data_IF_399413745759
#
_entry.id   IF_399413745759
#
_cell.length_a   1.000
_cell.length_b   1.000
_cell.length_c   1.000
_cell.angle_alpha   90.00
_cell.angle_beta   90.00
_cell.angle_gamma   90.00
#
_symmetry.space_group_name_H-M   'P 1'
#
loop_
_entity.id
_entity.type
_entity.pdbx_description
1 polymer ?
#
# COMPACT_ATOMS: atom_id res chain seq x y z
N UNK A 1 -71.84 14.81 -32.30
CA UNK A 1 -70.63 14.79 -31.11
C UNK A 1 -70.59 13.48 -30.41
N UNK A 2 -70.82 12.24 -31.33
CA UNK A 2 -70.40 10.76 -30.87
C UNK A 2 -69.56 10.56 -31.61
N UNK A 3 -68.79 11.03 -32.72
CA UNK A 3 -67.72 10.19 -33.19
C UNK A 3 -66.53 10.58 -33.04
N UNK A 4 -66.07 11.49 -32.64
CA UNK A 4 -64.41 11.45 -31.74
C UNK A 4 -64.09 10.81 -30.72
N UNK A 5 -65.37 10.73 -29.76
CA UNK A 5 -65.02 9.44 -28.61
C UNK A 5 -64.58 7.97 -28.77
N UNK A 6 -65.07 7.85 -30.01
CA UNK A 6 -64.57 6.17 -30.73
C UNK A 6 -63.38 5.98 -30.83
N UNK A 7 -62.77 6.89 -31.67
CA UNK A 7 -61.16 7.00 -32.40
C UNK A 7 -60.54 6.69 -30.73
N UNK A 8 -60.55 7.95 -30.04
CA UNK A 8 -59.71 8.20 -28.62
C UNK A 8 -59.74 6.30 -27.89
N UNK A 9 -61.18 5.75 -28.14
CA UNK A 9 -60.94 4.56 -27.34
C UNK A 9 -60.05 3.57 -27.81
N UNK A 10 -60.47 3.26 -29.02
CA UNK A 10 -59.54 2.75 -30.08
C UNK A 10 -57.61 2.64 -29.86
N UNK A 11 -57.84 3.91 -30.16
CA UNK A 11 -55.68 4.19 -29.88
C UNK A 11 -55.44 4.14 -27.97
N UNK A 12 -56.55 4.04 -27.09
CA UNK A 12 -55.71 4.07 -25.85
C UNK A 12 -55.66 2.47 -25.35
N UNK A 13 -56.76 1.75 -26.36
CA UNK A 13 -56.29 0.19 -26.33
C UNK A 13 -55.31 -0.19 -26.74
N UNK A 14 -54.82 -0.09 -28.15
CA UNK A 14 -53.73 -0.54 -28.56
C UNK A 14 -52.54 -0.05 -28.12
N UNK A 15 -52.74 0.89 -27.08
CA UNK A 15 -51.62 1.53 -26.39
C UNK A 15 -51.15 0.35 -25.02
N UNK A 16 -52.56 0.25 -24.28
CA UNK A 16 -52.13 -0.73 -23.27
C UNK A 16 -52.60 -2.01 -23.52
N UNK A 17 -52.49 -2.67 -24.66
CA UNK A 17 -52.52 -4.79 -24.81
C UNK A 17 -51.26 -4.57 -25.41
N UNK A 18 -49.78 -3.46 -24.92
CA UNK A 18 -48.37 -3.91 -25.47
C UNK A 18 -48.01 -4.30 -24.00
N UNK A 19 -48.52 -4.15 -22.72
CA UNK A 19 -47.97 -4.33 -21.79
C UNK A 19 -48.51 -5.22 -21.09
N UNK A 20 -47.77 -6.17 -20.86
CA UNK A 20 -47.61 -8.04 -20.26
C UNK A 20 -48.78 -8.31 -20.74
N UNK A 21 -47.96 -9.28 -21.97
CA UNK A 21 -48.31 -10.99 -22.42
C UNK A 21 -46.80 -11.19 -21.78
N UNK A 22 -47.01 -11.08 -20.47
CA UNK A 22 -45.39 -12.17 -19.93
C UNK A 22 -46.47 -13.94 -20.91
N UNK A 23 -45.32 -14.16 -21.53
CA UNK A 23 -45.32 -15.20 -22.25
C UNK A 23 -45.30 -16.40 -21.08
N UNK A 24 -46.25 -17.34 -20.73
CA UNK A 24 -46.10 -18.35 -19.87
C UNK A 24 -44.85 -19.07 -20.52
N UNK A 25 -43.97 -18.99 -19.46
CA UNK A 25 -42.63 -19.91 -19.39
C UNK A 25 -43.90 -21.22 -18.73
N UNK A 26 -44.46 -22.16 -19.67
CA UNK A 26 -44.76 -23.02 -19.24
C UNK A 26 -43.47 -24.46 -19.39
N UNK A 27 -42.51 -23.57 -19.97
CA UNK A 27 -41.18 -24.78 -20.20
C UNK A 27 -40.36 -24.18 -19.12
N UNK A 28 -40.81 -24.35 -17.76
CA UNK A 28 -39.06 -24.65 -16.40
C UNK A 28 -38.15 -25.30 -17.44
N UNK A 29 -37.45 -24.80 -18.29
CA UNK A 29 -35.84 -25.10 -18.90
C UNK A 29 -35.45 -25.68 -18.02
N UNK A 30 -34.97 -27.15 -17.54
CA UNK A 30 -34.60 -27.78 -16.65
C UNK A 30 -32.86 -27.04 -15.94
N UNK A 31 -32.87 -26.40 -15.29
CA UNK A 31 -31.72 -25.67 -14.63
C UNK A 31 -31.68 -25.45 -13.29
N UNK A 32 -30.33 -24.91 -13.02
CA UNK A 32 -30.55 -24.28 -11.60
C UNK A 32 -29.33 -23.64 -11.33
N UNK A 33 -28.76 -22.89 -10.23
CA UNK A 33 -28.07 -21.60 -9.84
C UNK A 33 -26.28 -22.88 -9.76
N UNK A 34 -25.42 -22.13 -10.02
CA UNK A 34 -23.69 -22.42 -10.46
C UNK A 34 -23.68 -21.07 -9.81
N UNK A 35 -22.08 -21.51 -9.34
CA UNK A 35 -21.09 -20.60 -8.75
C UNK A 35 -20.67 -19.95 -9.83
N UNK A 36 -20.59 -18.88 -10.13
CA UNK A 36 -19.71 -17.91 -11.32
C UNK A 36 -18.48 -17.44 -11.18
N UNK A 37 -18.62 -16.71 -10.29
CA UNK A 37 -17.08 -16.68 -9.36
C UNK A 37 -16.82 -16.08 -7.97
N UNK A 38 -16.03 -16.13 -7.43
CA UNK A 38 -15.90 -15.59 -5.93
C UNK A 38 -14.55 -14.60 -6.72
N UNK A 39 -15.11 -13.06 -5.42
CA UNK A 39 -14.70 -12.16 -5.16
C UNK A 39 -13.87 -12.18 -3.55
N UNK A 40 -12.94 -11.58 -3.72
CA UNK A 40 -11.92 -11.40 -2.53
C UNK A 40 -12.80 -9.66 -1.93
N UNK A 41 -13.14 -9.29 -0.59
CA UNK A 41 -13.53 -8.41 -0.07
C UNK A 41 -12.69 -7.66 0.88
N UNK A 42 -12.00 -6.46 0.67
CA UNK A 42 -11.17 -5.95 2.10
C UNK A 42 -11.76 -4.73 2.76
N UNK A 43 -11.97 -4.80 3.94
CA UNK A 43 -12.48 -3.33 4.97
C UNK A 43 -11.41 -3.30 5.69
N UNK A 44 -10.63 -1.58 5.75
CA UNK A 44 -11.13 -0.85 5.05
C UNK A 44 -10.55 -0.89 3.44
N UNK A 45 -11.17 -0.56 2.12
CA UNK A 45 -10.29 -1.42 0.97
C UNK A 45 -9.20 -0.30 0.44
N UNK A 46 -8.87 0.30 1.38
CA UNK A 46 -7.20 1.24 1.26
C UNK A 46 -6.91 1.05 2.54
N UNK A 47 -5.66 0.25 2.62
CA UNK A 47 -4.67 -0.20 4.38
C UNK A 47 -3.59 -0.01 4.01
N UNK A 48 -2.72 0.14 5.17
CA UNK A 48 -1.33 0.70 5.25
C UNK A 48 -0.89 -0.33 5.77
N UNK A 49 0.57 -0.39 5.95
CA UNK A 49 1.44 -1.36 6.85
C UNK A 49 0.88 -1.07 8.49
N UNK A 50 0.59 -1.99 8.71
CA UNK A 50 0.47 -2.10 10.54
C UNK A 50 -0.76 -1.83 10.56
N UNK A 51 -1.86 -1.76 9.38
CA UNK A 51 -3.38 -1.88 9.50
C UNK A 51 -3.87 -3.21 10.01
N UNK A 52 -4.54 -3.35 10.75
CA UNK A 52 -5.77 -4.38 10.87
C UNK A 52 -6.66 -4.64 9.57
N UNK A 53 -6.85 -5.61 9.10
CA UNK A 53 -7.83 -5.73 7.61
C UNK A 53 -8.84 -6.75 8.37
N UNK A 54 -10.29 -6.28 7.66
CA UNK A 54 -11.40 -7.56 7.50
C UNK A 54 -11.46 -8.25 6.65
N UNK A 55 -11.74 -9.07 6.19
CA UNK A 55 -11.38 -9.85 4.77
C UNK A 55 -13.04 -10.30 4.61
N UNK A 56 -13.53 -10.11 3.99
CA UNK A 56 -15.15 -10.55 3.32
C UNK A 56 -14.66 -11.16 1.63
N UNK A 57 -15.49 -12.48 1.39
CA UNK A 57 -16.16 -13.08 0.14
C UNK A 57 -17.19 -13.01 -0.16
N UNK A 58 -17.21 -11.96 -1.61
CA UNK A 58 -18.85 -12.46 -2.10
C UNK A 58 -18.51 -13.55 -3.63
N UNK A 59 -19.71 -15.04 -2.84
CA UNK A 59 -19.85 -15.80 -4.04
C UNK A 59 -20.96 -15.34 -5.34
N UNK A 60 -20.38 -14.92 -6.35
CA UNK A 60 -21.30 -14.63 -7.39
C UNK A 60 -22.08 -16.09 -7.53
N UNK A 61 -23.14 -16.23 -8.16
CA UNK A 61 -24.40 -17.19 -8.79
C UNK A 61 -24.32 -16.35 -10.31
N UNK A 62 -25.18 -17.89 -10.84
CA UNK A 62 -25.36 -17.52 -12.42
C UNK A 62 -26.46 -18.64 -12.87
N UNK A 63 -27.47 -18.31 -12.90
CA UNK A 63 -28.64 -19.19 -13.83
C UNK A 63 -27.88 -19.72 -14.99
N UNK A 64 -27.67 -21.29 -15.02
CA UNK A 64 -27.54 -22.57 -16.05
C UNK A 64 -28.56 -22.63 -16.69
N UNK A 65 -28.48 -23.43 -17.67
CA UNK A 65 -29.63 -23.86 -18.78
C UNK A 65 -29.18 -25.74 -19.19
N UNK A 66 -29.31 -26.25 -18.64
CA UNK A 66 -29.50 -28.03 -18.96
C UNK A 66 -28.25 -28.34 -17.88
N UNK A 67 -27.94 -29.61 -18.15
CA UNK A 67 -26.52 -30.34 -17.47
C UNK A 67 -25.17 -29.24 -17.68
N UNK A 68 -24.89 -28.26 -18.34
CA UNK A 68 -23.54 -27.69 -18.95
C UNK A 68 -23.11 -27.21 -17.20
N UNK A 69 -23.32 -27.52 -16.23
CA UNK A 69 -22.44 -26.89 -14.80
C UNK A 69 -22.53 -28.37 -13.98
N UNK A 70 -21.25 -28.61 -13.91
CA UNK A 70 -21.01 -29.30 -12.67
C UNK A 70 -21.33 -28.89 -11.16
N UNK A 71 -22.61 -29.71 -10.86
CA UNK A 71 -22.94 -29.82 -9.36
C UNK A 71 -23.55 -28.62 -9.21
N UNK A 72 -24.81 -28.25 -10.51
CA UNK A 72 -26.01 -27.10 -10.25
C UNK A 72 -26.85 -27.72 -9.18
N UNK A 73 -27.59 -26.60 -8.91
CA UNK A 73 -29.19 -26.60 -7.30
C UNK A 73 -30.13 -25.74 -7.95
N UNK A 74 -30.82 -25.79 -7.15
CA UNK A 74 -32.33 -25.01 -7.33
C UNK A 74 -32.59 -24.87 -5.69
N UNK A 75 -33.09 -23.91 -5.27
CA UNK A 75 -33.96 -23.80 -3.97
C UNK A 75 -35.10 -23.23 -4.00
N UNK A 76 -36.07 -23.59 -3.64
CA UNK A 76 -37.99 -23.12 -3.20
C UNK A 76 -37.51 -21.86 -2.15
N UNK A 77 -38.00 -21.57 -2.27
CA UNK A 77 -39.11 -20.60 -0.41
C UNK A 77 -38.22 -21.40 0.83
N UNK A 78 -37.80 -20.76 1.67
CA UNK A 78 -37.60 -21.54 2.71
C UNK A 78 -36.51 -22.67 2.74
N UNK A 79 -35.88 -23.43 1.58
CA UNK A 79 -35.17 -24.35 1.56
C UNK A 79 -33.75 -23.31 1.52
N UNK A 80 -32.52 -24.32 2.37
CA UNK A 80 -31.24 -23.22 2.39
C UNK A 80 -30.28 -24.70 1.57
N UNK A 81 -29.23 -24.37 1.05
CA UNK A 81 -27.84 -25.23 1.05
C UNK A 81 -26.43 -25.30 1.66
N UNK A 82 -26.34 -25.94 2.34
CA UNK A 82 -24.81 -25.91 2.97
C UNK A 82 -23.82 -25.77 2.21
N UNK A 83 -23.18 -24.94 1.92
CA UNK A 83 -21.55 -24.79 1.33
C UNK A 83 -20.51 -24.56 2.19
N UNK A 84 -19.61 -24.77 1.91
CA UNK A 84 -18.26 -24.58 2.39
C UNK A 84 -17.20 -23.41 1.97
N UNK A 85 -16.37 -23.32 2.47
CA UNK A 85 -15.26 -22.26 1.57
C UNK A 85 -14.38 -21.71 2.73
N UNK A 86 -12.97 -21.83 2.05
CA UNK A 86 -12.14 -22.06 2.68
C UNK A 86 -10.89 -20.85 2.44
N UNK A 87 -10.72 -20.31 3.18
CA UNK A 87 -10.46 -19.15 3.06
C UNK A 87 -8.15 -19.04 3.36
N UNK A 88 -7.61 -19.52 2.58
CA UNK A 88 -5.82 -19.59 2.73
C UNK A 88 -5.50 -17.65 2.83
N UNK A 89 -5.13 -17.73 3.76
CA UNK A 89 -4.33 -16.70 4.68
C UNK A 89 -3.56 -15.64 3.69
N UNK A 90 -3.10 -15.04 4.10
CA UNK A 90 -1.82 -13.79 3.45
C UNK A 90 -0.62 -14.52 3.13
N UNK A 91 -0.66 -14.76 2.05
CA UNK A 91 0.46 -15.97 1.11
C UNK A 91 1.65 -14.69 1.19
N UNK A 92 2.79 -15.15 2.22
CA UNK A 92 3.97 -13.74 2.19
C UNK A 92 4.88 -14.73 1.14
N UNK A 93 4.99 -15.66 0.95
CA UNK A 93 5.88 -16.69 0.13
C UNK A 93 5.75 -17.98 -0.12
N UNK A 94 6.48 -18.65 -1.14
CA UNK A 94 6.22 -20.33 -1.32
C UNK A 94 5.66 -20.74 -0.04
N UNK A 95 6.84 -20.74 1.20
CA UNK A 95 7.00 -21.10 2.38
C UNK A 95 6.11 -20.75 3.22
N UNK A 96 5.91 -19.30 3.39
CA UNK A 96 5.69 -18.10 4.51
C UNK A 96 3.98 -18.06 3.85
N UNK A 97 3.15 -18.49 5.02
CA UNK A 97 1.71 -17.95 4.94
C UNK A 97 0.87 -17.54 6.77
N UNK A 98 0.68 -16.49 6.64
CA UNK A 98 -0.09 -15.70 7.90
C UNK A 98 -1.28 -16.04 7.58
N UNK A 99 -1.90 -17.20 8.38
CA UNK A 99 -3.32 -17.53 8.79
C UNK A 99 -3.75 -16.19 9.22
N UNK A 100 -5.29 -16.09 8.64
CA UNK A 100 -6.41 -15.06 8.37
C UNK A 100 -7.47 -16.05 9.40
N UNK A 101 -7.59 -14.89 11.00
CA UNK A 101 -8.52 -15.61 12.00
C UNK A 101 -10.23 -15.16 11.92
N UNK A 102 -10.74 -16.04 11.55
CA UNK A 102 -12.42 -15.82 11.51
C UNK A 102 -13.16 -15.28 12.79
N UNK A 103 -13.57 -14.37 13.06
CA UNK A 103 -14.37 -14.09 14.15
C UNK A 103 -15.68 -13.46 13.40
N UNK A 104 -16.18 -13.94 12.38
CA UNK A 104 -17.58 -14.22 11.86
C UNK A 104 -18.84 -14.57 12.28
N UNK A 105 -19.90 -14.70 11.77
CA UNK A 105 -20.97 -14.94 12.45
C UNK A 105 -20.43 -16.67 12.35
N UNK A 106 -21.34 -17.45 13.41
CA UNK A 106 -21.21 -18.95 13.58
C UNK A 106 -21.10 -19.84 12.62
N UNK A 107 -19.84 -20.45 11.97
CA UNK A 107 -19.96 -21.41 11.28
C UNK A 107 -21.10 -22.60 11.43
N UNK A 108 -21.24 -22.62 10.25
CA UNK A 108 -22.68 -24.16 10.86
C UNK A 108 -21.29 -25.43 11.09
N UNK A 109 -20.27 -25.20 10.07
CA UNK A 109 -19.15 -26.16 10.56
C UNK A 109 -18.43 -25.74 11.99
N UNK A 110 -17.74 -26.68 12.80
CA UNK A 110 -17.02 -26.73 13.77
C UNK A 110 -15.67 -25.92 13.77
N UNK A 111 -15.66 -25.04 15.14
CA UNK A 111 -14.11 -23.83 14.71
C UNK A 111 -13.47 -24.84 14.62
N UNK A 112 -13.27 -25.91 14.73
CA UNK A 112 -11.61 -26.54 14.58
C UNK A 112 -11.59 -27.48 13.62
N UNK A 113 -12.46 -26.96 12.35
CA UNK A 113 -12.94 -27.66 11.44
C UNK A 113 -11.47 -27.37 10.23
N UNK A 114 -11.01 -27.60 9.48
CA UNK A 114 -9.41 -26.87 8.62
C UNK A 114 -8.80 -28.49 7.72
N UNK A 115 -8.52 -27.69 6.61
CA UNK A 115 -7.88 -28.88 5.79
C UNK A 115 -6.32 -27.70 5.31
N UNK A 116 -5.37 -28.81 5.45
CA UNK A 116 -4.08 -28.00 5.16
C UNK A 116 -3.66 -26.63 6.28
N UNK A 117 -3.54 -27.12 7.02
CA UNK A 117 -4.16 -25.89 8.55
C UNK A 117 -4.90 -24.74 8.10
N UNK A 118 -5.80 -24.67 7.51
CA UNK A 118 -6.62 -23.07 7.11
C UNK A 118 -8.36 -23.77 7.92
N UNK A 119 -8.54 -22.47 8.34
CA UNK A 119 -10.20 -22.46 9.02
C UNK A 119 -11.25 -22.61 7.89
N UNK A 120 -11.90 -23.75 7.80
CA UNK A 120 -13.08 -23.58 6.85
C UNK A 120 -14.75 -23.29 7.31
N UNK A 121 -15.12 -22.20 6.29
CA UNK A 121 -16.62 -21.73 7.37
C UNK A 121 -17.40 -22.10 6.17
N UNK A 122 -18.22 -22.98 7.20
CA UNK A 122 -19.84 -23.08 6.72
C UNK A 122 -21.16 -22.11 6.65
N UNK A 123 -21.91 -22.22 5.47
CA UNK A 123 -22.69 -21.11 5.41
C UNK A 123 -23.66 -21.69 4.85
N UNK A 124 -24.91 -20.87 5.07
CA UNK A 124 -26.23 -21.11 4.01
C UNK A 124 -26.43 -20.31 3.35
N UNK A 125 -27.07 -21.00 2.15
CA UNK A 125 -27.16 -20.58 0.64
C UNK A 125 -28.73 -20.70 0.82
N UNK A 126 -29.33 -19.45 0.61
CA UNK A 126 -30.83 -18.98 0.53
C UNK A 126 -31.56 -18.82 -0.83
N UNK A 127 -32.94 -19.02 -1.02
CA UNK A 127 -33.13 -18.34 -2.07
C UNK A 127 -33.11 -17.19 -2.71
N UNK A 128 -33.50 -16.31 -1.58
CA UNK A 128 -33.35 -14.91 -1.48
C UNK A 128 -31.39 -14.47 -1.91
N UNK A 129 -30.43 -15.65 -1.63
CA UNK A 129 -29.01 -15.02 -1.88
C UNK A 129 -29.05 -15.50 -3.79
N UNK A 130 -29.96 -16.22 -4.11
CA UNK A 130 -29.75 -16.88 -5.53
C UNK A 130 -30.65 -15.91 -6.54
N UNK A 131 -31.71 -15.40 -5.91
CA UNK A 131 -32.33 -13.97 -6.55
C UNK A 131 -31.76 -12.87 -6.56
N UNK A 132 -30.54 -12.51 -5.80
CA UNK A 132 -29.84 -11.18 -5.39
C UNK A 132 -28.54 -11.69 -6.55
N UNK A 133 -28.38 -12.85 -6.40
CA UNK A 133 -27.20 -13.07 -7.52
C UNK A 133 -26.12 -13.03 -6.96
N UNK A 134 -25.81 -12.91 -5.56
CA UNK A 134 -24.56 -12.99 -5.19
C UNK A 134 -24.61 -13.93 -3.34
N UNK A 135 -23.49 -14.08 -2.97
CA UNK A 135 -23.90 -14.15 -1.27
C UNK A 135 -22.29 -13.28 -0.56
N UNK A 136 -22.42 -12.74 0.14
CA UNK A 136 -21.40 -12.09 1.09
C UNK A 136 -20.98 -13.27 2.25
N UNK A 137 -19.69 -13.00 2.49
CA UNK A 137 -19.50 -13.97 3.56
C UNK A 137 -18.25 -12.65 4.39
N UNK A 138 -18.68 -12.65 5.69
CA UNK A 138 -17.46 -11.32 5.91
C UNK A 138 -17.13 -12.20 7.55
N UNK A 139 -15.88 -11.57 8.18
CA UNK A 139 -15.81 -12.34 9.38
C UNK A 139 -14.22 -12.37 9.55
N UNK A 140 -13.36 -12.96 8.52
CA UNK A 140 -11.63 -13.07 8.82
C UNK A 140 -11.23 -12.17 8.60
N UNK A 141 -10.10 -12.04 9.50
CA UNK A 141 -9.02 -10.72 10.16
C UNK A 141 -7.81 -11.09 10.13
N UNK A 142 -6.65 -10.28 9.94
CA UNK A 142 -5.33 -10.76 9.95
C UNK A 142 -5.08 -11.03 11.77
N UNK A 143 -4.30 -11.81 11.65
CA UNK A 143 -3.85 -12.12 13.16
C UNK A 143 -2.42 -11.36 13.99
N UNK A 144 -1.69 -10.68 13.04
CA UNK A 144 -0.64 -9.84 12.94
C UNK A 144 -1.15 -8.22 12.07
N UNK A 145 -0.43 -7.61 12.52
CA UNK A 145 -0.36 -6.21 11.63
C UNK A 145 0.42 -6.52 10.33
N UNK A 146 -0.54 -5.95 9.21
CA UNK A 146 0.57 -5.88 7.61
C UNK A 146 1.39 -5.51 7.98
N UNK A 147 2.74 -6.45 7.55
CA UNK A 147 4.30 -6.41 7.44
C UNK A 147 4.53 -5.61 5.82
N UNK A 148 5.09 -4.44 5.72
CA UNK A 148 5.50 -3.83 4.28
C UNK A 148 6.10 -5.10 3.12
N UNK A 149 5.43 -6.09 3.11
CA UNK A 149 5.58 -6.78 1.95
C UNK A 149 4.80 -7.05 1.02
N UNK A 150 4.31 -7.79 -0.30
CA UNK A 150 3.81 -8.59 -0.81
C UNK A 150 3.34 -9.47 -0.46
N UNK A 151 1.97 -9.49 -0.52
CA UNK A 151 1.00 -11.07 -0.07
C UNK A 151 -0.24 -11.46 -1.54
N UNK A 152 -0.89 -12.36 -1.14
CA UNK A 152 -1.77 -13.11 -1.67
C UNK A 152 -3.02 -13.51 -0.70
N UNK A 153 -4.39 -12.93 -0.84
CA UNK A 153 -5.38 -13.53 -0.11
C UNK A 153 -5.99 -14.73 -1.39
N UNK A 154 -5.76 -15.71 -0.86
CA UNK A 154 -6.92 -17.00 -1.74
C UNK A 154 -7.98 -17.71 -0.86
N UNK A 155 -9.04 -17.69 -1.58
CA UNK A 155 -10.28 -18.11 -1.76
C UNK A 155 -10.43 -19.11 -1.99
N UNK A 156 -10.88 -20.62 -1.57
CA UNK A 156 -11.53 -21.72 -2.30
C UNK A 156 -12.72 -22.16 -1.84
N UNK A 157 -13.65 -22.59 -2.92
CA UNK A 157 -14.87 -23.23 -2.60
C UNK A 157 -13.99 -24.49 -2.44
N UNK A 158 -14.86 -25.50 -1.26
CA UNK A 158 -14.31 -26.60 -0.19
C UNK A 158 -15.30 -28.17 -0.87
N UNK A 159 -15.45 -28.89 -0.54
CA UNK A 159 -16.32 -30.12 -0.28
C UNK A 159 -16.89 -29.97 0.92
N UNK A 160 -18.46 -29.99 0.49
CA UNK A 160 -19.57 -30.20 1.87
C UNK A 160 -18.89 -31.14 3.00
N UNK A 161 -17.93 -31.10 4.09
CA UNK A 161 -17.73 -32.29 5.01
C UNK A 161 -18.38 -32.84 5.51
N UNK A 162 -19.93 -32.54 6.01
CA UNK A 162 -20.43 -33.30 6.75
C UNK A 162 -21.27 -34.35 5.80
N UNK A 163 -20.95 -34.19 4.38
CA UNK A 163 -21.81 -35.29 3.41
C UNK A 163 -21.24 -35.90 2.19
N UNK A 164 -18.94 -34.98 2.64
CA UNK A 164 -18.63 -35.64 1.76
C UNK A 164 -18.93 -35.48 -0.01
N UNK A 165 -20.00 -34.58 -0.25
CA UNK A 165 -20.13 -34.19 -1.49
C UNK A 165 -19.55 -32.81 -1.81
N UNK A 166 -19.72 -32.94 -3.04
CA UNK A 166 -19.09 -31.56 -3.95
C UNK A 166 -20.21 -30.10 -3.75
N UNK A 167 -19.24 -29.39 -3.42
CA UNK A 167 -20.23 -27.99 -3.46
C UNK A 167 -20.68 -27.10 -4.72
N UNK A 168 -21.39 -26.77 -4.96
CA UNK A 168 -21.70 -26.10 -6.52
C UNK A 168 -20.35 -25.05 -6.52
N UNK A 169 -19.40 -25.40 -7.34
CA UNK A 169 -18.63 -24.64 -8.03
C UNK A 169 -17.14 -25.03 -7.57
N UNK A 170 -17.86 -26.91 -6.58
CA UNK A 170 -16.19 -27.05 -5.92
C UNK A 170 -14.89 -27.09 -7.32
N UNK A 171 -13.65 -26.55 -6.67
CA UNK A 171 -12.44 -25.91 -7.55
C UNK A 171 -12.50 -24.70 -7.85
N UNK A 172 -13.91 -23.90 -7.42
CA UNK A 172 -13.73 -22.26 -8.02
C UNK A 172 -13.05 -22.00 -6.63
N UNK A 173 -11.87 -20.87 -7.32
CA UNK A 173 -10.94 -20.35 -6.44
C UNK A 173 -11.06 -18.64 -7.06
N UNK A 174 -10.93 -17.76 -6.00
CA UNK A 174 -10.27 -16.70 -6.18
C UNK A 174 -8.43 -16.33 -5.39
N UNK A 175 -8.03 -15.96 -6.36
CA UNK A 175 -6.51 -14.65 -5.47
C UNK A 175 -6.94 -13.58 -6.27
N UNK A 176 -5.93 -13.30 -5.32
CA UNK A 176 -6.07 -11.92 -5.30
C UNK A 176 -4.45 -11.85 -4.69
N UNK A 177 -4.01 -10.54 -5.58
CA UNK A 177 -2.27 -10.21 -5.33
C UNK A 177 -2.16 -8.88 -4.57
N UNK A 178 -1.62 -8.56 -3.57
CA UNK A 178 -1.45 -7.20 -3.38
C UNK A 178 -0.29 -6.76 -2.96
N UNK A 179 0.29 -5.92 -3.35
CA UNK A 179 1.95 -4.91 -4.01
C UNK A 179 1.80 -4.21 -2.55
N UNK A 180 2.74 -4.07 -2.09
CA UNK A 180 3.24 -3.25 -0.89
C UNK A 180 4.00 -2.02 -1.17
N UNK A 181 3.41 -1.06 -1.57
CA UNK A 181 4.06 0.52 -2.50
C UNK A 181 4.24 1.39 -1.49
N UNK A 182 5.58 1.90 -0.86
CA UNK A 182 5.71 2.82 0.06
C UNK A 182 4.86 4.64 -1.01
N UNK A 183 4.20 4.74 -0.55
CA UNK A 183 3.80 6.10 -1.48
C UNK A 183 3.58 7.09 0.12
N UNK A 184 4.56 8.30 -0.61
CA UNK A 184 4.79 9.21 0.26
C UNK A 184 4.04 10.01 1.11
N UNK A 185 3.24 10.09 0.77
CA UNK A 185 1.57 10.38 1.12
C UNK A 185 1.13 9.37 2.36
N UNK A 186 1.47 8.33 2.62
CA UNK A 186 1.24 7.62 3.92
C UNK A 186 1.41 8.22 5.01
N UNK A 187 0.65 7.61 6.02
CA UNK A 187 1.16 8.48 7.58
C UNK A 187 2.25 7.61 7.99
N UNK A 188 3.30 8.51 8.30
CA UNK A 188 4.62 7.89 8.96
C UNK A 188 5.15 6.48 8.35
N UNK A 189 6.04 5.94 7.54
CA UNK A 189 6.63 5.31 7.25
C UNK A 189 6.07 3.73 6.48
N UNK A 190 4.58 4.38 6.68
CA UNK A 190 3.85 2.71 6.30
C UNK A 190 3.78 2.80 4.68
N UNK A 191 3.80 1.47 4.45
CA UNK A 191 3.62 1.12 2.83
C UNK A 191 2.03 1.60 2.88
N UNK A 192 1.90 1.39 1.29
CA UNK A 192 0.12 1.44 0.98
C UNK A 192 0.39 -0.06 0.35
N UNK A 193 -0.71 -0.92 0.80
CA UNK A 193 -1.29 -1.99 -0.14
C UNK A 193 -2.01 -1.39 -1.42
N UNK A 194 -1.46 -1.63 -2.76
CA UNK A 194 -2.39 -1.93 -3.88
C UNK A 194 -2.60 -3.12 -4.23
N UNK A 195 -3.64 -3.71 -5.11
CA UNK A 195 -4.33 -4.21 -5.72
C UNK A 195 -3.91 -4.32 -6.70
N UNK A 196 -2.60 -5.96 -7.82
CA UNK A 196 -1.65 -6.29 -8.86
C UNK A 196 -2.35 -5.69 -9.80
N UNK A 197 -3.61 -6.02 -9.77
CA UNK A 197 -4.58 -6.10 -11.12
C UNK A 197 -4.55 -4.50 -11.34
N UNK A 198 -5.18 -3.56 -10.13
CA UNK A 198 -4.66 -2.11 -10.45
C UNK A 198 -3.48 -1.06 -10.53
N UNK A 199 -2.45 -2.02 -10.29
CA UNK A 199 -1.17 -1.38 -10.80
C UNK A 199 -0.77 -1.24 -12.09
N UNK A 200 -1.34 -2.26 -13.07
CA UNK A 200 -1.31 -2.03 -14.45
C UNK A 200 -1.71 -0.91 -14.99
N UNK A 201 -2.79 0.21 -14.43
CA UNK A 201 -3.78 1.24 -14.60
C UNK A 201 -3.03 2.58 -14.23
N UNK A 202 -1.88 2.71 -13.00
CA UNK A 202 -2.01 4.23 -12.45
C UNK A 202 0.23 3.63 -11.66
N UNK A 203 1.20 3.47 -12.32
CA UNK A 203 2.03 4.18 -11.63
C UNK A 203 3.32 3.93 -13.02
N UNK A 204 3.24 5.33 -14.14
CA UNK A 204 4.73 5.52 -14.41
C UNK A 204 5.19 6.15 -13.03
N UNK A 205 6.28 4.98 -12.64
CA UNK A 205 6.70 5.82 -11.60
C UNK A 205 8.10 6.48 -12.00
N UNK A 206 7.21 8.05 -11.26
CA UNK A 206 8.29 9.71 -11.48
C UNK A 206 9.05 9.92 -10.67
N UNK A 207 10.23 9.32 -11.22
CA UNK A 207 11.36 9.64 -10.53
C UNK A 207 11.69 11.24 -10.07
N UNK A 208 12.30 11.64 -8.81
CA UNK A 208 12.56 13.29 -8.58
C UNK A 208 14.13 12.99 -8.62
N UNK A 209 14.90 14.44 -9.16
CA UNK A 209 16.04 14.60 -8.95
C UNK A 209 16.73 15.88 -8.60
N UNK A 210 17.54 15.99 -7.87
CA UNK A 210 18.17 16.76 -7.12
C UNK A 210 19.05 17.69 -8.56
N UNK A 211 18.43 18.99 -8.68
CA UNK A 211 19.31 19.58 -9.27
C UNK A 211 20.19 20.86 -8.99
N UNK A 212 20.01 21.46 -7.62
CA UNK A 212 20.89 22.10 -7.28
C UNK A 212 20.58 22.46 -5.28
N UNK A 213 21.68 22.41 -4.91
CA UNK A 213 21.27 22.90 -3.85
C UNK A 213 21.06 24.55 -3.44
N UNK A 214 20.17 24.54 -2.99
CA UNK A 214 19.64 26.03 -2.71
C UNK A 214 20.56 26.81 -1.43
N UNK A 215 19.79 25.93 -0.27
CA UNK A 215 20.69 26.59 1.51
C UNK A 215 21.13 25.82 1.88
N UNK A 216 21.44 25.89 3.08
CA UNK A 216 22.19 25.67 4.22
C UNK A 216 21.60 26.12 5.75
N UNK A 217 20.79 25.66 5.98
CA UNK A 217 20.21 26.47 7.64
C UNK A 217 20.95 25.50 8.69
N UNK A 218 21.36 26.03 9.44
CA UNK A 218 21.88 25.84 10.85
C UNK A 218 21.00 26.62 12.23
N UNK A 219 20.79 25.86 13.15
CA UNK A 219 19.97 26.18 14.24
C UNK A 219 20.56 25.38 15.43
N UNK A 220 20.68 25.69 16.60
CA UNK A 220 20.41 27.56 16.52
C UNK A 220 21.34 28.16 16.31
N UNK A 221 21.62 29.42 16.03
CA UNK A 221 22.39 31.08 15.62
C UNK A 221 22.17 31.78 16.90
N UNK A 222 22.81 32.38 17.52
CA UNK A 222 24.39 32.37 17.17
C UNK A 222 24.84 30.83 17.57
N UNK A 223 26.10 30.48 17.40
CA UNK A 223 26.70 29.44 18.04
C UNK A 223 27.36 29.39 19.20
N UNK A 224 27.60 28.59 20.11
CA UNK A 224 28.12 28.82 21.49
C UNK A 224 28.61 27.11 21.76
N UNK A 225 29.78 27.05 22.42
CA UNK A 225 30.61 25.81 22.99
C UNK A 225 29.36 24.80 23.11
N UNK A 226 30.14 23.56 23.09
CA UNK A 226 29.00 22.54 23.69
C UNK A 226 27.95 22.36 23.15
N UNK A 227 27.25 23.32 21.98
CA UNK A 227 25.76 23.15 21.64
C UNK A 227 25.96 22.39 20.56
N UNK A 228 24.51 21.62 20.24
CA UNK A 228 24.56 21.15 19.35
C UNK A 228 23.80 21.52 17.96
N UNK A 229 24.30 21.64 17.00
CA UNK A 229 23.75 21.64 15.62
C UNK A 229 22.97 21.04 14.99
N UNK A 230 21.95 21.24 14.62
CA UNK A 230 20.58 20.92 13.59
C UNK A 230 20.88 21.74 11.99
N UNK A 231 21.43 20.83 11.38
CA UNK A 231 21.76 21.35 9.54
C UNK A 231 20.90 20.98 8.83
N UNK A 232 20.17 21.51 8.15
CA UNK A 232 19.40 21.22 7.49
C UNK A 232 19.66 21.73 5.72
N UNK A 233 19.84 20.84 4.68
CA UNK A 233 19.87 21.07 3.48
C UNK A 233 18.44 21.30 2.76
N UNK A 234 18.74 22.34 2.18
CA UNK A 234 17.41 22.99 1.31
C UNK A 234 18.01 22.60 -0.26
N UNK A 235 17.53 21.83 -1.17
CA UNK A 235 18.09 21.63 -2.72
C UNK A 235 16.35 21.56 -3.12
N UNK A 236 16.52 21.95 -5.08
CA UNK A 236 15.47 21.83 -5.45
C UNK A 236 15.23 20.86 -6.82
N UNK A 237 14.36 20.30 -6.62
CA UNK A 237 14.22 18.97 -7.31
C UNK A 237 13.06 19.14 -8.21
N UNK A 238 13.08 17.90 -9.56
CA UNK A 238 12.96 18.07 -10.55
C UNK A 238 12.42 16.60 -11.58
N UNK A 239 10.96 16.51 -11.70
CA UNK A 239 10.82 15.58 -12.42
C UNK A 239 12.02 14.45 -13.17
N UNK A 240 12.24 13.32 -13.20
CA UNK A 240 12.82 12.40 -14.00
C UNK A 240 12.05 10.95 -14.00
N UNK A 241 12.61 10.61 -15.78
CA UNK A 241 11.95 9.34 -16.27
C UNK A 241 12.53 7.90 -15.87
N UNK A 242 13.84 7.89 -15.29
CA UNK A 242 14.87 6.91 -15.17
C UNK A 242 15.33 6.85 -14.04
N UNK A 243 15.23 5.73 -12.55
CA UNK A 243 15.97 6.32 -11.83
C UNK A 243 17.52 6.25 -11.87
N UNK A 244 17.98 6.55 -10.68
CA UNK A 244 19.38 7.74 -10.68
C UNK A 244 19.90 7.44 -9.21
N UNK A 245 21.32 7.75 -8.73
CA UNK A 245 21.67 7.62 -7.88
C UNK A 245 22.81 8.44 -7.40
N UNK A 246 22.39 9.55 -6.56
CA UNK A 246 23.05 10.74 -6.04
C UNK A 246 23.75 10.33 -5.11
N UNK A 247 24.94 11.27 -4.16
CA UNK A 247 25.33 11.34 -2.68
C UNK A 247 25.66 12.93 -2.46
N UNK A 248 24.77 12.76 -1.08
CA UNK A 248 25.16 14.29 -0.66
C UNK A 248 25.94 14.03 0.76
N UNK A 249 27.06 14.74 0.28
CA UNK A 249 28.12 14.86 0.69
C UNK A 249 28.19 16.41 1.56
N UNK A 250 28.70 16.53 2.80
CA UNK A 250 29.19 17.41 3.55
C UNK A 250 30.43 17.42 4.13
N UNK A 251 30.98 18.41 4.49
CA UNK A 251 32.00 19.24 5.90
C UNK A 251 31.59 19.77 6.71
N UNK A 252 32.30 19.93 7.91
CA UNK A 252 32.15 21.07 8.65
C UNK A 252 33.78 21.35 9.62
N UNK A 253 33.82 22.55 9.25
CA UNK A 253 35.38 23.05 9.86
C UNK A 253 34.91 24.14 11.02
N UNK A 254 35.10 23.68 11.79
CA UNK A 254 35.27 24.44 12.88
C UNK A 254 37.04 25.33 13.00
N UNK A 255 36.75 26.95 12.97
CA UNK A 255 38.17 27.58 13.20
C UNK A 255 37.90 28.28 14.70
N UNK A 256 38.83 28.12 15.78
CA UNK A 256 38.73 28.54 17.04
C UNK A 256 39.72 29.54 17.25
N UNK A 257 39.65 30.66 18.10
CA UNK A 257 40.31 31.97 18.46
C UNK A 257 41.91 31.82 18.74
N UNK A 258 42.48 30.35 19.40
CA UNK A 258 43.49 29.80 19.23
C UNK A 258 44.12 29.64 18.25
N UNK A 259 43.68 29.82 17.05
CA UNK A 259 44.12 29.71 15.69
C UNK A 259 44.06 28.20 15.28
N UNK A 260 43.44 27.13 15.85
CA UNK A 260 43.56 25.78 15.95
C UNK A 260 42.07 25.75 15.10
N UNK A 261 42.15 24.51 13.96
CA UNK A 261 41.05 24.27 13.06
C UNK A 261 40.67 22.66 13.20
N UNK A 262 39.68 21.84 14.13
CA UNK A 262 38.60 21.24 13.84
C UNK A 262 37.93 20.80 12.05
N UNK A 263 38.60 19.85 12.14
CA UNK A 263 37.47 19.15 11.14
C UNK A 263 36.67 18.04 11.49
N UNK A 264 35.53 17.85 11.51
CA UNK A 264 34.47 17.36 12.39
C UNK A 264 34.68 16.13 11.76
N UNK A 265 35.66 14.52 11.92
CA UNK A 265 36.05 13.66 11.10
C UNK A 265 34.34 13.01 10.58
N UNK A 266 34.17 13.03 9.24
CA UNK A 266 33.34 12.14 8.62
C UNK A 266 34.32 11.00 7.99
N UNK A 267 34.52 9.81 7.95
CA UNK A 267 35.70 8.84 7.33
C UNK A 267 35.21 8.76 5.74
N UNK A 268 35.82 9.73 5.39
CA UNK A 268 35.81 9.96 3.94
C UNK A 268 37.24 9.72 3.07
N UNK A 269 38.13 8.76 3.74
CA UNK A 269 39.50 8.62 3.54
C UNK A 269 39.73 7.59 2.03
N UNK A 270 38.88 6.75 2.59
CA UNK A 270 38.18 5.96 1.64
C UNK A 270 36.80 5.48 1.41
N UNK A 271 36.02 5.70 0.21
CA UNK A 271 34.70 5.82 0.01
C UNK A 271 34.11 4.07 0.72
N UNK A 272 33.55 4.73 1.83
CA UNK A 272 32.83 3.51 3.05
C UNK A 272 31.34 3.88 2.10
N UNK A 273 30.62 2.96 1.87
CA UNK A 273 29.03 3.13 1.09
C UNK A 273 28.71 3.16 2.39
N UNK A 274 28.98 2.98 3.76
CA UNK A 274 27.89 2.26 5.20
C UNK A 274 27.90 4.54 5.37
N UNK A 275 28.69 5.17 5.11
CA UNK A 275 28.66 6.70 5.58
C UNK A 275 27.60 7.57 5.01
N UNK A 276 28.03 7.55 3.62
CA UNK A 276 27.53 8.46 2.61
C UNK A 276 25.73 8.45 2.71
N UNK A 277 25.30 9.51 3.02
CA UNK A 277 23.81 10.03 2.26
C UNK A 277 23.49 9.68 0.96
N UNK A 278 22.48 8.70 0.77
CA UNK A 278 21.83 8.77 -0.36
C UNK A 278 20.92 9.47 -0.76
N UNK A 279 20.79 9.93 -1.73
CA UNK A 279 19.87 10.47 -2.38
C UNK A 279 18.66 10.05 -3.27
N UNK A 280 17.52 9.65 -2.95
CA UNK A 280 16.61 9.14 -3.84
C UNK A 280 15.44 9.27 -3.87
N UNK A 281 14.71 8.65 -5.13
CA UNK A 281 13.04 8.80 -4.91
C UNK A 281 12.50 7.77 -4.14
N UNK A 282 13.32 6.66 -4.33
CA UNK A 282 12.84 5.47 -3.77
C UNK A 282 13.68 4.53 -2.98
N UNK A 283 13.80 4.78 -1.14
CA UNK A 283 14.35 3.78 -0.37
C UNK A 283 14.04 2.65 -0.80
N UNK A 284 15.60 2.24 -0.54
CA UNK A 284 15.95 0.74 -1.25
C UNK A 284 16.23 -0.21 0.41
N UNK A 285 15.24 -0.97 0.60
CA UNK A 285 15.45 -1.46 1.90
C UNK A 285 16.49 -2.21 2.97
N UNK A 286 16.90 -1.41 3.87
CA UNK A 286 17.88 -1.67 4.38
C UNK A 286 18.92 -2.40 4.69
N UNK A 287 20.25 -1.55 5.27
CA UNK A 287 21.07 -1.70 5.71
C UNK A 287 22.65 -0.80 6.20
N UNK A 288 22.00 0.14 7.15
CA UNK A 288 22.72 1.46 7.86
C UNK A 288 22.63 2.54 6.50
N UNK A 289 21.53 2.93 5.88
CA UNK A 289 22.34 3.92 5.01
C UNK A 289 21.36 5.15 5.29
N UNK A 290 21.83 6.61 5.19
CA UNK A 290 21.27 7.65 5.27
C UNK A 290 20.49 7.97 4.11
N UNK A 291 18.96 8.34 3.86
CA UNK A 291 18.51 8.81 2.91
C UNK A 291 17.97 9.98 2.58
N UNK A 292 18.45 10.63 1.94
CA UNK A 292 17.56 12.03 1.31
C UNK A 292 17.04 11.67 0.51
N UNK A 293 15.25 11.34 1.09
CA UNK A 293 14.28 10.93 -0.02
C UNK A 293 13.76 12.17 -0.68
N UNK A 294 13.80 12.26 -2.36
CA UNK A 294 13.65 13.34 -3.00
C UNK A 294 11.85 13.07 -3.43
N UNK A 295 10.79 12.93 -3.33
CA UNK A 295 9.22 13.35 -3.36
C UNK A 295 8.57 13.99 -4.18
N UNK A 296 8.90 15.37 -4.58
CA UNK A 296 7.79 16.47 -5.40
C UNK A 296 9.09 17.15 -6.22
N UNK A 297 8.41 17.91 -7.13
CA UNK A 297 9.33 18.75 -8.23
C UNK A 297 9.11 20.19 -7.08
N UNK A 298 10.60 21.23 -7.05
CA UNK A 298 10.64 22.35 -6.07
C UNK A 298 11.53 22.09 -5.05
N UNK A 299 11.20 22.77 -4.08
CA UNK A 299 12.25 22.85 -2.78
C UNK A 299 11.86 21.16 -1.93
N UNK A 300 13.13 20.99 -1.35
CA UNK A 300 12.63 20.26 -0.68
C UNK A 300 13.79 19.77 0.22
N UNK A 301 13.93 19.60 1.62
CA UNK A 301 14.79 20.01 2.96
C UNK A 301 14.79 18.15 3.17
N UNK A 302 16.38 18.31 3.62
CA UNK A 302 16.41 16.93 4.62
C UNK A 302 17.76 17.64 5.81
N UNK A 303 17.49 17.30 6.53
CA UNK A 303 17.72 17.32 7.86
C UNK A 303 19.16 16.19 8.32
N UNK A 304 20.12 17.14 8.49
CA UNK A 304 21.16 15.85 8.45
C UNK A 304 21.13 15.21 9.76
N UNK A 305 21.34 13.50 9.68
CA UNK A 305 20.93 12.99 10.83
C UNK A 305 21.88 13.05 12.01
N UNK A 306 23.21 13.41 11.99
CA UNK A 306 23.94 13.39 12.91
C UNK A 306 23.75 14.74 13.93
N UNK A 307 23.49 14.37 15.10
CA UNK A 307 23.77 15.66 16.25
C UNK A 307 24.93 15.65 16.60
N UNK A 308 25.51 17.43 15.57
CA UNK A 308 26.93 17.64 15.80
C UNK A 308 27.23 18.56 16.98
N UNK A 309 28.32 17.91 17.68
CA UNK A 309 28.40 18.93 18.89
C UNK A 309 29.76 19.48 18.42
N UNK A 310 29.82 20.61 18.84
CA UNK A 310 30.81 21.37 18.44
C UNK A 310 32.04 21.09 19.98
N UNK A 311 33.62 20.97 20.06
CA UNK A 311 33.95 20.72 20.47
C UNK A 311 34.58 21.78 21.89
N UNK A 312 34.75 20.89 22.88
CA UNK A 312 35.09 22.11 23.88
C UNK A 312 37.10 22.35 24.05
N UNK A 313 37.24 23.08 22.75
CA UNK A 313 38.50 23.47 22.58
C UNK A 313 38.81 24.94 23.34
N UNK A 314 37.82 25.89 22.58
CA UNK A 314 38.10 27.35 23.22
C UNK A 314 37.27 28.08 22.06
N UNK A 315 36.89 29.72 22.48
CA UNK A 315 35.82 30.05 21.62
C UNK A 315 35.94 30.21 20.21
N UNK A 316 34.86 29.84 19.66
CA UNK A 316 34.57 29.55 18.08
C UNK A 316 34.59 30.97 17.21
N UNK A 317 35.18 31.10 16.04
CA UNK A 317 35.80 32.41 15.20
C UNK A 317 34.76 31.85 13.65
N UNK A 318 34.56 30.70 13.98
CA UNK A 318 34.39 30.54 12.31
C UNK A 318 33.93 29.16 12.25
N UNK A 319 32.17 29.14 11.85
CA UNK A 319 32.13 27.37 11.30
C UNK A 319 32.15 28.10 9.61
N UNK A 320 32.26 26.71 8.83
CA UNK A 320 32.01 26.65 7.60
C UNK A 320 31.49 25.34 7.43
N UNK A 321 30.72 25.55 6.44
CA UNK A 321 29.56 24.04 6.13
C UNK A 321 29.57 24.19 4.76
N UNK A 322 29.96 22.80 4.27
CA UNK A 322 30.21 22.71 2.71
C UNK A 322 29.58 21.71 2.03
N UNK A 323 28.87 21.73 1.59
CA UNK A 323 27.51 20.50 1.12
C UNK A 323 27.91 20.49 -0.72
N UNK A 324 27.90 18.96 -0.94
CA UNK A 324 27.90 18.88 -2.74
C UNK A 324 27.14 17.71 -2.65
N UNK A 325 26.52 17.23 -3.77
CA UNK A 325 26.00 16.35 -4.62
C UNK A 325 26.84 15.82 -5.71
N UNK A 326 27.46 14.35 -4.97
CA UNK A 326 28.06 13.65 -6.36
C UNK A 326 26.85 12.99 -7.24
N UNK A 327 27.43 12.81 -8.41
CA UNK A 327 26.20 11.41 -8.99
C UNK A 327 27.07 10.13 -9.56
N UNK A 328 26.58 9.28 -9.08
CA UNK A 328 27.58 7.98 -8.92
C UNK A 328 28.83 7.92 -8.14
N UNK A 329 29.13 5.96 -8.11
CA UNK A 329 30.36 5.77 -7.59
C UNK A 329 31.61 6.09 -7.64
N UNK A 330 31.86 6.97 -8.93
CA UNK A 330 33.12 7.28 -9.30
C UNK A 330 33.62 8.44 -8.63
N UNK A 331 34.85 8.33 -7.52
CA UNK A 331 35.17 9.29 -6.85
C UNK A 331 35.70 10.55 -7.57
N UNK A 332 36.10 10.34 -8.99
CA UNK A 332 36.89 10.79 -9.74
C UNK A 332 35.95 12.12 -10.21
N UNK A 333 34.73 12.14 -10.21
CA UNK A 333 33.74 12.71 -10.92
C UNK A 333 33.04 14.09 -9.93
N UNK A 334 34.18 15.00 -9.74
CA UNK A 334 33.77 16.25 -9.17
C UNK A 334 31.93 16.75 -9.72
N UNK A 335 30.89 16.80 -8.61
CA UNK A 335 29.71 17.59 -8.79
C UNK A 335 29.87 18.91 -9.55
N UNK A 336 29.25 18.85 -10.67
CA UNK A 336 28.81 20.80 -11.03
C UNK A 336 28.35 21.33 -10.18
N UNK A 337 27.83 21.06 -9.08
CA UNK A 337 27.22 21.74 -8.02
C UNK A 337 27.86 21.25 -6.54
N UNK A 338 28.35 22.71 -6.11
CA UNK A 338 29.17 22.70 -4.63
C UNK A 338 28.71 24.23 -4.29
N UNK A 339 28.22 23.99 -2.72
CA UNK A 339 27.41 25.06 -1.77
C UNK A 339 28.47 25.24 -0.57
N UNK A 340 28.99 26.50 -0.42
CA UNK A 340 29.89 26.53 0.75
C UNK A 340 29.43 27.48 1.62
N UNK A 341 28.57 27.93 2.64
CA UNK A 341 28.42 28.74 3.33
C UNK A 341 29.13 28.52 4.98
N UNK A 342 29.99 29.78 5.10
CA UNK A 342 30.42 30.65 6.25
C UNK A 342 29.79 31.39 7.28
N UNK A 343 29.58 31.52 8.64
CA UNK A 343 29.34 31.98 9.62
C UNK A 343 30.64 32.58 9.99
N UNK A 344 31.07 33.69 10.43
CA UNK A 344 31.33 34.49 11.95
C UNK A 344 31.04 34.21 13.02
N UNK A 345 31.83 33.50 13.65
CA UNK A 345 31.16 33.54 15.13
C UNK A 345 31.57 34.78 16.01
N UNK A 346 30.11 36.05 16.26
CA UNK A 346 30.01 37.08 16.97
C UNK A 346 30.14 36.65 18.49
N UNK A 347 31.32 36.16 18.87
CA UNK A 347 31.35 36.20 20.33
C UNK A 347 30.60 37.32 20.88
N UNK A 348 29.64 36.73 21.43
CA UNK A 348 29.32 38.30 23.44
C UNK A 348 29.69 37.43 23.98
N UNK A 349 30.73 38.32 24.69
CA UNK A 349 31.09 37.82 25.97
C UNK A 349 29.84 38.15 27.20
N UNK A 350 29.44 37.16 27.70
CA UNK A 350 28.79 37.49 28.81
C UNK A 350 29.65 38.07 30.02
N UNK A 351 29.54 39.24 30.93
CA UNK A 351 30.63 38.97 32.11
C UNK A 351 29.87 38.53 32.91
N UNK A 352 30.41 37.51 33.36
CA UNK A 352 29.84 36.87 34.38
C UNK A 352 30.15 37.83 36.08
N UNK A 353 28.76 37.57 35.93
CA UNK A 353 28.64 38.64 37.84
C UNK A 353 29.17 37.20 39.19
#
# INVERSE_FOLDING_TARGET
MKRTWLMCFVFLFSVLSFSQLKVPLTHVVPGGFTVSSIEILTNPEKFYGQSIINVGVRINFMRVIGQAATYSFDLKENETKLMSIRLIGLKLSETETNTLIYYGPTSAFPSNYQYGGFQIVGFYVTKADLDTGYKEIWGWRVSYPLACRNFSIIADLDMDPVYNQPTAGVHKGARVDWVSVQRVTAPMQSCEFVRKDQVSQQQTQQYFQVERILDVLVEPEPFELGQQLKIIVVADSKPQTNPWDQYLVYWINVKYQNGQTSSIPHSFGNFDPNSAIIVTSTPRGAGDVRYFVVNQAGSVSYVLPEAIKIPFNSSIVEVEIKVQLWAGLDVDRFSPHDFTKRWVAKIVFVPVR
#
